data_IF_697011544955
#
_entry.id   IF_697011544955
#
_cell.length_a   1.000
_cell.length_b   1.000
_cell.length_c   1.000
_cell.angle_alpha   90.00
_cell.angle_beta   90.00
_cell.angle_gamma   90.00
#
_symmetry.space_group_name_H-M   'P 1'
#
loop_
_entity.id
_entity.type
_entity.pdbx_description
1 polymer ?
#
# COMPACT_ATOMS: atom_id res chain seq x y z
N UNK A 1 -8.56 -4.68 32.20
CA UNK A 1 -9.60 -4.41 33.05
C UNK A 1 -8.65 -4.16 34.34
N UNK A 2 -8.51 -2.92 35.44
CA UNK A 2 -7.78 -2.87 36.25
C UNK A 2 -8.72 -3.58 37.57
N UNK A 3 -8.41 -4.45 38.04
CA UNK A 3 -8.72 -5.13 39.28
C UNK A 3 -8.70 -4.51 40.68
N UNK A 4 -7.93 -3.99 40.38
CA UNK A 4 -6.70 -3.49 41.99
C UNK A 4 -7.56 -1.73 42.34
N UNK A 5 -7.23 -1.90 43.62
CA UNK A 5 -7.36 -0.40 44.19
C UNK A 5 -6.44 0.45 44.17
N UNK A 6 -5.46 0.61 43.40
CA UNK A 6 -4.39 1.56 43.05
C UNK A 6 -4.47 1.50 41.45
N UNK A 7 -3.67 3.06 41.09
CA UNK A 7 -3.50 3.22 39.65
C UNK A 7 -2.34 2.11 39.00
N UNK A 8 -2.73 1.70 37.01
CA UNK A 8 -2.03 0.93 37.20
C UNK A 8 -1.21 1.76 36.06
N UNK A 9 0.49 2.38 35.68
CA UNK A 9 1.13 3.00 35.02
C UNK A 9 1.96 2.07 34.38
N UNK A 10 1.98 2.36 32.81
CA UNK A 10 3.01 1.24 32.02
C UNK A 10 3.27 1.95 30.27
N UNK A 11 4.06 1.92 29.88
CA UNK A 11 4.68 2.06 28.25
C UNK A 11 4.23 0.66 27.53
N UNK A 12 4.14 1.40 26.06
CA UNK A 12 3.87 0.65 25.34
C UNK A 12 5.22 1.00 24.57
N UNK A 13 5.86 -0.29 23.82
CA UNK A 13 6.96 -0.34 22.53
C UNK A 13 6.04 -1.08 21.47
N UNK A 14 5.83 -0.50 20.19
CA UNK A 14 5.08 -1.18 18.79
C UNK A 14 6.80 -1.49 17.94
N UNK A 15 6.53 -2.43 17.53
CA UNK A 15 7.58 -2.71 16.69
C UNK A 15 6.78 -3.45 15.23
N UNK A 16 7.14 -3.13 13.88
CA UNK A 16 6.99 -3.78 12.94
C UNK A 16 8.43 -4.82 12.38
N UNK A 17 7.86 -6.77 12.45
CA UNK A 17 8.74 -7.21 12.06
C UNK A 17 8.75 -7.89 10.82
N UNK A 18 9.43 -8.35 9.96
CA UNK A 18 9.43 -9.17 8.65
C UNK A 18 10.56 -9.92 8.67
N UNK A 19 10.02 -11.58 8.46
CA UNK A 19 10.66 -12.62 8.44
C UNK A 19 11.69 -12.86 9.71
N UNK A 20 11.33 -12.40 11.13
CA UNK A 20 11.74 -12.64 12.13
C UNK A 20 13.33 -12.01 12.19
N UNK A 21 13.80 -11.28 11.22
CA UNK A 21 14.50 -10.25 11.91
C UNK A 21 14.53 -8.92 12.53
N UNK A 22 15.28 -8.49 13.32
CA UNK A 22 15.27 -7.17 13.97
C UNK A 22 15.15 -6.32 12.57
N UNK A 23 13.66 -5.46 13.31
CA UNK A 23 13.64 -4.00 11.96
C UNK A 23 15.25 -3.24 12.50
N UNK A 24 15.60 -2.70 11.26
CA UNK A 24 15.71 -1.81 11.17
C UNK A 24 15.76 -0.56 11.82
N UNK A 25 15.06 -0.28 12.48
CA UNK A 25 14.37 0.82 13.04
C UNK A 25 14.22 0.93 14.93
N UNK A 26 14.56 1.80 15.67
CA UNK A 26 14.21 1.75 16.85
C UNK A 26 12.30 1.16 17.61
N UNK A 27 12.07 0.65 18.25
CA UNK A 27 10.76 0.33 18.54
C UNK A 27 9.85 1.96 18.67
N UNK A 28 9.46 2.50 18.76
CA UNK A 28 8.02 3.24 18.39
C UNK A 28 7.67 2.96 20.36
N UNK A 29 7.87 4.67 20.70
CA UNK A 29 7.17 4.10 22.81
C UNK A 29 6.23 5.02 22.83
N UNK A 30 5.39 4.77 23.25
CA UNK A 30 4.10 5.60 23.64
C UNK A 30 4.60 6.55 24.95
N UNK A 31 3.75 7.51 25.34
CA UNK A 31 3.92 8.61 26.35
C UNK A 31 3.40 7.30 27.78
N UNK A 32 3.05 8.13 28.72
CA UNK A 32 3.17 6.93 30.11
C UNK A 32 1.71 6.80 29.93
N UNK A 33 1.03 5.72 29.74
CA UNK A 33 -0.37 5.04 30.14
C UNK A 33 -0.86 4.92 31.40
N UNK A 34 -1.94 5.48 31.92
CA UNK A 34 -2.57 5.23 33.18
C UNK A 34 -4.20 4.77 33.34
N UNK A 35 -4.35 3.64 34.12
CA UNK A 35 -5.62 2.98 33.48
C UNK A 35 -5.55 3.62 35.54
N UNK A 36 -6.99 4.04 35.90
CA UNK A 36 -7.62 4.45 37.37
C UNK A 36 -7.75 3.27 37.71
N UNK A 37 -7.52 2.87 39.25
CA UNK A 37 -8.23 2.10 40.07
C UNK A 37 -9.31 1.54 39.71
N UNK A 38 -9.92 0.26 39.71
CA UNK A 38 -11.26 -0.34 39.19
C UNK A 38 -12.01 -0.43 38.69
N UNK A 39 -11.33 0.47 37.04
CA UNK A 39 -11.74 0.60 35.99
C UNK A 39 -11.46 -0.14 35.12
N UNK A 40 -12.18 -0.57 33.83
CA UNK A 40 -12.43 -0.61 32.25
C UNK A 40 -11.73 0.39 32.08
N UNK A 41 -10.98 0.29 31.17
CA UNK A 41 -10.43 1.41 30.51
C UNK A 41 -10.37 1.01 28.79
N UNK A 42 -10.37 2.01 27.82
CA UNK A 42 -10.19 1.26 26.45
C UNK A 42 -9.63 2.29 25.68
N UNK A 43 -7.38 1.94 25.67
CA UNK A 43 -6.70 3.16 25.06
C UNK A 43 -6.69 2.91 23.83
N UNK A 44 -6.64 4.28 23.77
CA UNK A 44 -6.39 4.38 21.79
C UNK A 44 -5.05 4.54 21.54
N UNK A 45 -4.70 3.85 20.51
CA UNK A 45 -3.00 4.25 20.48
C UNK A 45 -3.60 4.73 18.41
N UNK A 46 -3.26 6.25 18.35
CA UNK A 46 -3.65 7.03 17.07
C UNK A 46 -2.74 7.51 16.58
N UNK A 47 -2.83 7.95 15.43
CA UNK A 47 -1.67 9.05 14.69
C UNK A 47 -2.26 10.45 15.25
N UNK A 48 -4.02 10.08 14.86
CA UNK A 48 -4.78 11.29 14.62
C UNK A 48 -5.76 10.98 15.65
N UNK A 49 -6.24 12.45 16.26
CA UNK A 49 -7.48 12.47 17.27
C UNK A 49 -8.25 11.56 16.93
N UNK A 50 -9.00 10.71 17.82
CA UNK A 50 -10.04 9.45 17.40
C UNK A 50 -11.11 9.87 18.63
N UNK A 51 -12.27 10.26 18.40
CA UNK A 51 -13.30 10.40 18.88
C UNK A 51 -14.09 8.73 18.66
N UNK A 52 -14.08 8.73 20.30
CA UNK A 52 -14.41 6.85 20.35
C UNK A 52 -15.74 6.94 21.26
N UNK A 53 -16.87 7.04 20.87
CA UNK A 53 -17.84 7.13 21.92
C UNK A 53 -18.64 6.27 22.31
N UNK A 54 -18.68 4.98 21.44
CA UNK A 54 -19.02 3.44 21.45
C UNK A 54 -17.81 2.70 22.58
N UNK A 55 -16.95 3.17 23.20
CA UNK A 55 -16.47 2.17 24.08
C UNK A 55 -16.31 2.76 25.08
N UNK A 56 -16.03 1.77 26.63
CA UNK A 56 -15.86 1.78 27.63
C UNK A 56 -14.44 2.87 28.43
N UNK A 57 -15.04 4.04 28.67
CA UNK A 57 -13.61 5.24 29.35
C UNK A 57 -12.51 5.17 28.37
N UNK A 58 -13.22 5.83 27.33
CA UNK A 58 -11.73 5.88 26.01
C UNK A 58 -10.72 6.73 26.71
N UNK A 59 -9.77 6.62 26.40
CA UNK A 59 -8.25 7.05 26.57
C UNK A 59 -6.95 7.24 25.76
N UNK A 60 -7.62 8.40 24.57
CA UNK A 60 -6.54 8.22 23.08
C UNK A 60 -4.92 9.14 23.49
N UNK A 61 -4.38 8.43 22.95
CA UNK A 61 -2.72 8.79 22.72
C UNK A 61 -2.36 8.79 21.86
N UNK A 62 -2.17 10.26 21.26
CA UNK A 62 -1.82 10.48 19.76
C UNK A 62 -0.24 10.05 19.55
N UNK A 63 -0.01 9.14 18.47
CA UNK A 63 1.52 8.15 18.30
C UNK A 63 2.00 9.17 16.73
N UNK A 64 2.50 9.88 16.92
CA UNK A 64 2.89 11.11 14.87
C UNK A 64 3.70 10.15 14.59
N UNK A 65 4.82 9.27 14.84
CA UNK A 65 5.05 8.13 14.10
C UNK A 65 4.70 6.81 14.19
N UNK A 66 3.56 6.19 13.77
CA UNK A 66 2.88 5.09 14.08
C UNK A 66 3.09 4.40 12.71
N UNK A 67 2.55 5.53 11.84
CA UNK A 67 2.89 5.15 10.79
C UNK A 67 4.77 4.19 9.80
N UNK A 68 5.72 4.58 11.51
CA UNK A 68 7.31 3.97 10.78
C UNK A 68 6.80 2.38 11.03
N UNK A 69 5.84 2.13 11.84
CA UNK A 69 5.82 0.14 12.02
C UNK A 69 5.58 -0.10 10.67
N UNK A 70 5.28 0.25 9.54
CA UNK A 70 4.94 -0.07 8.13
C UNK A 70 6.06 0.11 7.25
N UNK A 71 7.62 0.29 7.46
CA UNK A 71 8.31 1.39 6.81
C UNK A 71 9.47 0.40 7.13
N UNK A 72 10.60 -0.05 6.25
CA UNK A 72 10.78 0.53 5.12
C UNK A 72 9.67 -0.64 4.13
N UNK A 73 9.23 -1.79 4.66
CA UNK A 73 8.32 -2.39 3.66
C UNK A 73 7.16 -2.80 5.01
N UNK A 74 5.87 -3.90 4.17
CA UNK A 74 4.81 -4.02 4.81
C UNK A 74 5.65 -4.93 6.17
N UNK A 75 5.33 -5.11 7.50
CA UNK A 75 5.76 -6.04 8.20
C UNK A 75 5.32 -7.37 8.01
N UNK A 76 5.40 -8.52 8.69
CA UNK A 76 4.92 -9.78 8.87
C UNK A 76 4.01 -10.11 10.22
N UNK A 77 4.63 -9.25 11.58
CA UNK A 77 4.30 -9.05 12.75
C UNK A 77 4.51 -7.80 12.83
N UNK A 78 3.08 -7.32 14.01
CA UNK A 78 3.53 -6.11 14.86
C UNK A 78 3.44 -6.58 16.37
N UNK A 79 5.03 -6.14 16.67
CA UNK A 79 5.22 -6.97 18.12
C UNK A 79 4.93 -5.82 19.22
N UNK A 80 3.95 -6.06 20.30
CA UNK A 80 3.54 -4.73 21.25
C UNK A 80 4.32 -5.74 22.38
N UNK A 81 4.92 -4.82 23.41
CA UNK A 81 5.47 -4.95 24.44
C UNK A 81 5.43 -3.70 25.35
N UNK A 82 4.77 -4.24 26.90
CA UNK A 82 4.19 -3.77 27.70
C UNK A 82 5.14 -3.80 28.80
N UNK A 83 5.64 -2.74 29.37
CA UNK A 83 6.64 -2.12 30.37
C UNK A 83 6.11 -1.25 31.26
N UNK A 84 6.44 -1.21 32.42
CA UNK A 84 6.42 -0.86 33.82
C UNK A 84 7.60 0.37 33.59
N UNK A 85 8.81 0.71 32.96
CA UNK A 85 9.34 1.53 32.79
C UNK A 85 9.42 1.95 31.33
N UNK A 86 10.06 3.23 30.82
CA UNK A 86 10.00 3.50 29.28
C UNK A 86 11.59 3.14 29.09
N UNK A 87 12.03 3.04 27.79
CA UNK A 87 12.80 2.03 27.29
C UNK A 87 14.16 3.16 27.03
N UNK A 88 13.94 4.39 26.76
CA UNK A 88 14.53 5.48 26.56
C UNK A 88 14.11 6.75 27.16
N UNK A 89 14.57 6.82 28.22
CA UNK A 89 13.91 7.80 29.39
C UNK A 89 15.16 8.88 28.98
N UNK A 90 14.27 10.38 29.43
CA UNK A 90 15.41 11.59 29.45
C UNK A 90 15.92 11.79 30.86
N UNK A 91 17.19 12.45 31.13
CA UNK A 91 17.30 12.87 32.46
C UNK A 91 16.56 13.80 33.31
N UNK A 92 15.48 14.74 32.59
CA UNK A 92 14.17 15.22 33.10
C UNK A 92 13.32 14.21 33.54
N UNK A 93 12.73 13.47 32.65
CA UNK A 93 11.33 12.37 32.87
C UNK A 93 12.25 11.35 33.93
N UNK A 94 13.55 10.95 34.24
CA UNK A 94 13.95 10.14 35.29
C UNK A 94 13.89 11.00 36.37
N UNK A 95 14.26 12.30 36.82
CA UNK A 95 14.13 13.17 38.07
C UNK A 95 12.80 13.46 38.38
N UNK A 96 11.49 13.34 37.26
CA UNK A 96 9.84 13.61 37.23
C UNK A 96 9.66 12.69 37.87
N UNK A 97 10.09 11.73 37.28
CA UNK A 97 9.54 9.99 38.29
C UNK A 97 10.03 9.79 39.05
N UNK A 98 10.91 10.31 39.91
CA UNK A 98 11.45 9.92 41.46
C UNK A 98 10.73 10.96 41.79
N UNK A 99 10.91 12.37 41.61
CA UNK A 99 10.09 13.39 42.62
C UNK A 99 7.96 12.80 42.59
N UNK A 100 7.66 12.16 41.62
CA UNK A 100 6.54 11.82 41.61
C UNK A 100 6.40 10.32 42.56
N UNK A 101 7.27 9.73 42.49
CA UNK A 101 7.04 8.50 43.67
C UNK A 101 6.90 8.90 45.22
N UNK A 102 7.56 10.80 45.35
CA UNK A 102 7.73 10.61 46.75
C UNK A 102 6.68 11.21 47.22
N UNK A 103 5.17 11.24 46.30
CA UNK A 103 3.88 11.94 46.54
C UNK A 103 3.04 10.40 46.67
N UNK A 104 3.54 9.61 46.29
CA UNK A 104 2.65 8.01 46.13
C UNK A 104 1.96 7.63 47.44
N UNK A 105 0.87 7.33 47.57
CA UNK A 105 0.43 7.21 48.93
C UNK A 105 0.81 5.64 49.14
N UNK A 106 1.22 5.45 50.48
CA UNK A 106 1.88 4.22 51.19
C UNK A 106 1.04 2.70 50.59
N UNK A 107 1.23 1.85 49.68
CA UNK A 107 0.31 0.68 49.37
C UNK A 107 0.83 -0.33 50.08
N UNK A 108 -0.43 -1.58 50.40
CA UNK A 108 0.30 -2.94 51.04
C UNK A 108 0.57 -4.22 49.83
N UNK A 109 1.44 -4.65 49.86
CA UNK A 109 1.44 -5.10 48.63
C UNK A 109 1.45 -6.70 49.28
N UNK A 110 0.67 -7.49 48.89
CA UNK A 110 0.33 -9.07 49.24
C UNK A 110 1.20 -9.76 48.38
N UNK A 111 2.52 -10.50 49.14
CA UNK A 111 3.52 -11.35 47.96
C UNK A 111 3.04 -12.89 47.98
N UNK A 112 2.70 -13.43 46.61
CA UNK A 112 2.23 -14.56 46.52
C UNK A 112 0.72 -14.79 45.87
N UNK A 113 -0.04 -13.17 45.82
CA UNK A 113 -0.99 -13.35 44.79
C UNK A 113 -1.09 -12.81 43.16
N UNK A 114 -1.07 -13.78 42.45
CA UNK A 114 -1.15 -12.92 41.03
C UNK A 114 -2.70 -13.04 40.91
N UNK A 115 -2.79 -11.47 40.73
CA UNK A 115 -3.95 -11.41 39.54
C UNK A 115 -3.83 -10.96 38.44
N UNK A 116 -4.60 -11.24 37.23
CA UNK A 116 -4.59 -11.35 35.88
C UNK A 116 -5.45 -10.39 35.85
N UNK A 117 -4.36 -9.41 34.98
CA UNK A 117 -5.01 -7.95 33.76
C UNK A 117 -5.59 -8.59 32.59
N UNK A 118 -7.04 -8.93 32.65
CA UNK A 118 -7.68 -9.03 31.11
C UNK A 118 -7.55 -7.93 30.16
N UNK A 119 -6.46 -8.39 28.86
CA UNK A 119 -6.10 -7.10 27.61
C UNK A 119 -6.73 -8.05 26.74
N UNK A 120 -7.46 -6.90 26.08
CA UNK A 120 -8.16 -7.49 24.83
C UNK A 120 -7.53 -6.35 23.89
N UNK A 121 -7.24 -7.15 22.59
CA UNK A 121 -6.54 -5.83 21.43
C UNK A 121 -7.14 -6.13 20.43
N UNK A 122 -7.55 -4.84 19.63
CA UNK A 122 -7.63 -4.57 18.09
C UNK A 122 -6.80 -3.77 17.21
N UNK A 123 -6.00 -4.05 16.56
CA UNK A 123 -5.41 -3.10 15.51
C UNK A 123 -6.33 -2.87 14.25
N UNK A 124 -6.75 -1.64 14.11
CA UNK A 124 -7.53 -1.24 12.98
C UNK A 124 -6.33 -0.20 12.48
N UNK A 125 -5.96 -0.86 10.71
CA UNK A 125 -5.27 -0.59 9.88
C UNK A 125 -5.72 0.27 8.63
N UNK A 126 -6.80 1.52 8.57
CA UNK A 126 -7.17 1.91 7.34
C UNK A 126 -6.09 1.48 6.42
N UNK A 127 -7.00 1.36 5.07
CA UNK A 127 -6.11 1.35 3.67
C UNK A 127 -5.92 2.72 3.11
N UNK A 128 -5.87 3.50 3.98
CA UNK A 128 -5.68 5.05 3.34
C UNK A 128 -4.12 5.33 2.96
N UNK A 129 -4.18 6.06 1.73
CA UNK A 129 -3.15 6.34 1.07
C UNK A 129 -2.25 7.66 1.46
N UNK A 130 -0.98 7.48 2.02
CA UNK A 130 -0.51 8.66 2.24
C UNK A 130 -0.07 9.30 0.22
N UNK A 131 0.80 10.10 1.01
CA UNK A 131 1.37 10.83 0.03
C UNK A 131 2.19 10.35 -1.56
N UNK A 132 3.39 9.26 -0.47
CA UNK A 132 4.13 8.51 -1.63
C UNK A 132 3.81 7.05 -1.68
N UNK A 133 2.70 6.81 -1.86
CA UNK A 133 1.58 5.48 -1.80
C UNK A 133 1.89 5.01 -3.13
N UNK A 134 2.04 4.08 -3.49
CA UNK A 134 2.04 3.55 -4.82
C UNK A 134 1.77 2.07 -4.87
N UNK A 135 0.81 1.53 -6.10
CA UNK A 135 0.81 -0.16 -6.13
C UNK A 135 1.25 0.00 -7.73
N UNK A 136 2.34 -1.30 -7.53
CA UNK A 136 2.86 -1.06 -9.38
C UNK A 136 2.82 -2.61 -9.71
N UNK A 137 1.60 -3.05 -10.51
CA UNK A 137 1.22 -4.30 -10.56
C UNK A 137 2.09 -4.40 -11.99
N UNK A 138 2.45 -5.73 -12.39
CA UNK A 138 2.91 -5.29 -13.67
C UNK A 138 2.09 -7.11 -14.39
N UNK A 139 1.96 -7.12 -15.60
CA UNK A 139 1.29 -8.56 -16.39
C UNK A 139 2.01 -8.07 -17.87
N UNK A 140 2.36 -9.59 -18.28
CA UNK A 140 3.21 -10.00 -19.29
C UNK A 140 2.31 -10.68 -20.40
N UNK A 141 1.94 -10.30 -21.57
CA UNK A 141 1.84 -10.96 -22.72
C UNK A 141 2.89 -11.44 -22.95
N UNK A 142 2.86 -13.00 -23.18
CA UNK A 142 3.63 -13.26 -24.11
C UNK A 142 3.06 -14.55 -25.43
N UNK A 143 4.36 -15.56 -25.68
CA UNK A 143 3.73 -16.00 -26.84
C UNK A 143 4.06 -15.65 -28.41
N UNK A 144 4.16 -14.38 -28.29
CA UNK A 144 4.51 -13.77 -29.93
C UNK A 144 5.66 -13.96 -30.63
N UNK A 145 6.36 -14.91 -30.04
CA UNK A 145 7.77 -15.16 -30.38
C UNK A 145 7.15 -16.06 -32.30
N UNK A 146 6.51 -16.93 -31.41
CA UNK A 146 5.72 -18.23 -32.56
C UNK A 146 5.61 -17.43 -34.00
N UNK A 147 4.70 -16.42 -33.89
CA UNK A 147 3.94 -15.51 -35.18
C UNK A 147 5.01 -14.50 -35.44
N UNK A 148 6.15 -14.15 -34.66
CA UNK A 148 6.68 -13.02 -35.33
C UNK A 148 8.60 -13.70 -35.98
N UNK A 149 9.05 -14.49 -35.64
CA UNK A 149 10.44 -15.47 -36.22
C UNK A 149 10.19 -15.32 -37.60
N UNK A 150 9.16 -15.54 -38.15
CA UNK A 150 9.13 -15.93 -39.44
C UNK A 150 8.37 -14.98 -40.76
N UNK A 151 8.36 -13.63 -40.26
CA UNK A 151 7.11 -12.86 -41.10
C UNK A 151 8.13 -11.40 -40.55
N UNK A 152 8.30 -10.94 -41.99
CA UNK A 152 8.41 -9.51 -41.79
C UNK A 152 7.66 -8.42 -41.22
N UNK A 153 8.29 -8.38 -40.03
CA UNK A 153 6.76 -7.86 -39.07
C UNK A 153 7.74 -6.17 -39.13
N UNK A 154 6.76 -4.84 -39.12
CA UNK A 154 6.91 -3.69 -38.78
C UNK A 154 6.51 -3.16 -37.89
N UNK A 155 5.90 -3.84 -36.97
CA UNK A 155 5.09 -3.22 -35.37
C UNK A 155 4.32 -4.21 -35.21
N UNK A 156 3.86 -4.09 -33.94
CA UNK A 156 2.43 -4.53 -33.45
C UNK A 156 1.78 -3.40 -32.42
N UNK A 157 1.10 -3.58 -32.67
CA UNK A 157 -0.25 -2.31 -32.07
C UNK A 157 -1.39 -3.76 -31.30
N UNK A 158 -0.90 -2.77 -29.70
CA UNK A 158 -2.07 -3.70 -28.76
C UNK A 158 -2.91 -2.56 -28.96
N UNK A 159 -4.53 -3.00 -28.55
CA UNK A 159 -5.56 -2.09 -28.13
C UNK A 159 -6.31 -2.51 -26.44
N UNK A 160 -6.31 -1.92 -25.90
CA UNK A 160 -7.21 -2.18 -24.34
C UNK A 160 -8.01 -1.11 -23.90
N UNK A 161 -9.15 -1.35 -23.31
CA UNK A 161 -9.62 -0.54 -22.41
C UNK A 161 -9.56 -0.83 -20.81
N UNK A 162 -9.16 0.56 -20.26
CA UNK A 162 -9.23 0.23 -18.61
C UNK A 162 -9.88 0.96 -18.05
N UNK A 163 -10.48 0.00 -16.72
CA UNK A 163 -11.43 0.96 -16.27
C UNK A 163 -10.46 1.51 -14.45
N UNK A 164 -10.75 2.65 -13.64
CA UNK A 164 -9.63 2.78 -12.70
C UNK A 164 -11.50 3.32 -12.11
N UNK A 165 -11.82 2.38 -10.74
CA UNK A 165 -12.30 2.80 -9.46
C UNK A 165 -11.20 2.91 -8.14
N UNK A 166 -10.20 2.94 -8.47
CA UNK A 166 -9.20 3.22 -7.15
C UNK A 166 -9.12 4.77 -7.17
N UNK A 167 -9.44 5.49 -5.80
CA UNK A 167 -8.84 6.76 -6.20
C UNK A 167 -7.28 7.14 -6.16
N UNK A 168 -6.22 6.69 -6.98
CA UNK A 168 -4.97 6.45 -7.51
C UNK A 168 -5.06 7.27 -8.69
N UNK A 169 -4.70 7.46 -9.48
CA UNK A 169 -3.95 8.14 -10.69
C UNK A 169 -2.79 6.60 -11.30
N UNK A 170 -3.49 6.41 -12.17
CA UNK A 170 -2.73 5.51 -12.94
C UNK A 170 -1.92 5.57 -14.12
N UNK A 171 -0.98 5.09 -13.96
CA UNK A 171 0.07 5.04 -15.80
C UNK A 171 0.77 3.80 -15.98
N UNK A 172 0.22 4.00 -17.29
CA UNK A 172 0.48 2.92 -18.03
C UNK A 172 2.12 3.00 -19.00
N UNK A 173 2.86 1.77 -18.11
CA UNK A 173 4.14 1.66 -18.88
C UNK A 173 4.38 0.02 -19.73
N UNK A 174 5.66 -0.41 -20.43
CA UNK A 174 5.48 -1.48 -20.89
C UNK A 174 7.06 -1.58 -21.06
N UNK A 175 7.55 -2.56 -21.68
CA UNK A 175 8.57 -3.22 -21.97
C UNK A 175 8.81 -4.04 -22.36
N UNK A 176 9.73 -4.75 -23.71
CA UNK A 176 9.66 -5.62 -24.59
C UNK A 176 10.27 -6.90 -23.98
N UNK A 177 10.78 -8.18 -24.30
CA UNK A 177 10.95 -9.57 -23.67
C UNK A 177 11.05 -10.15 -24.86
N UNK A 178 11.89 -11.21 -24.49
CA UNK A 178 12.70 -12.11 -25.28
C UNK A 178 11.97 -13.29 -24.51
N UNK A 179 11.89 -14.60 -25.65
CA UNK A 179 11.82 -16.04 -24.62
C UNK A 179 11.84 -16.10 -23.12
N UNK A 180 13.44 -15.73 -23.50
CA UNK A 180 13.93 -15.99 -21.79
C UNK A 180 13.43 -15.09 -20.91
N UNK A 181 12.71 -14.00 -21.08
CA UNK A 181 12.13 -12.84 -20.32
C UNK A 181 13.47 -11.62 -19.70
N UNK A 182 14.57 -11.76 -20.62
CA UNK A 182 14.37 -10.37 -20.94
C UNK A 182 14.61 -9.69 -22.22
N UNK A 183 14.41 -8.14 -21.18
CA UNK A 183 14.66 -6.82 -21.67
C UNK A 183 15.19 -6.92 -22.98
N UNK A 184 14.21 -6.37 -24.11
CA UNK A 184 15.16 -5.94 -25.83
C UNK A 184 15.54 -4.92 -25.45
N UNK A 185 16.73 -4.60 -26.42
CA UNK A 185 17.15 -3.35 -26.23
C UNK A 185 16.87 -3.40 -28.09
N UNK A 186 16.64 -1.74 -28.44
CA UNK A 186 16.36 -1.43 -29.88
C UNK A 186 15.21 -1.36 -30.10
N UNK A 187 13.77 -1.96 -29.17
CA UNK A 187 12.87 -1.56 -29.37
C UNK A 187 12.17 -0.79 -28.41
N UNK A 188 11.22 0.33 -29.26
CA UNK A 188 10.15 1.41 -28.97
C UNK A 188 9.13 1.28 -28.51
N UNK A 189 8.23 1.58 -27.40
CA UNK A 189 6.89 1.59 -27.48
C UNK A 189 6.07 2.94 -27.27
N UNK A 190 5.65 2.81 -27.72
CA UNK A 190 4.52 4.45 -27.94
C UNK A 190 3.20 4.39 -27.19
N UNK A 191 2.93 5.60 -26.87
CA UNK A 191 1.02 5.61 -26.48
C UNK A 191 0.77 6.43 -27.13
N UNK A 192 -0.82 6.51 -27.29
CA UNK A 192 -1.26 7.66 -28.50
C UNK A 192 -0.82 8.64 -28.38
N UNK A 193 -0.20 8.77 -29.46
CA UNK A 193 0.09 9.99 -30.06
C UNK A 193 1.22 10.96 -29.82
N UNK A 194 2.42 10.13 -28.98
CA UNK A 194 2.98 10.67 -28.45
C UNK A 194 4.58 10.21 -28.97
N UNK A 195 5.47 10.96 -29.93
CA UNK A 195 6.73 10.35 -29.70
C UNK A 195 7.67 9.89 -28.65
N UNK A 196 8.30 8.90 -28.82
CA UNK A 196 9.21 8.12 -27.33
C UNK A 196 10.61 9.27 -27.63
N UNK A 197 10.76 10.29 -26.73
CA UNK A 197 11.88 10.70 -26.00
C UNK A 197 12.63 10.53 -25.61
N UNK A 198 13.74 9.34 -25.63
CA UNK A 198 14.67 8.96 -25.20
C UNK A 198 14.50 8.67 -23.80
N UNK A 199 15.11 6.97 -23.41
CA UNK A 199 15.51 6.16 -22.29
C UNK A 199 14.15 5.58 -21.61
N UNK A 200 14.19 4.93 -20.61
CA UNK A 200 13.53 3.81 -19.97
C UNK A 200 12.20 4.40 -19.56
N UNK A 201 11.15 4.25 -19.69
CA UNK A 201 9.72 4.37 -19.01
C UNK A 201 9.39 5.43 -18.76
N UNK A 202 8.81 6.31 -20.11
CA UNK A 202 7.79 7.09 -20.37
C UNK A 202 6.52 6.44 -20.10
N UNK A 203 5.44 7.17 -19.87
CA UNK A 203 4.55 7.07 -19.35
C UNK A 203 3.85 6.28 -20.67
N UNK A 204 3.00 5.32 -20.89
CA UNK A 204 2.12 5.00 -22.30
C UNK A 204 1.04 5.98 -22.24
N UNK A 205 0.55 6.34 -21.19
CA UNK A 205 -0.31 6.56 -20.61
C UNK A 205 -1.11 6.78 -19.06
N UNK A 206 -1.75 8.05 -18.73
CA UNK A 206 -2.20 8.17 -17.67
C UNK A 206 -3.97 8.70 -17.49
N UNK A 207 -4.21 7.47 -16.52
CA UNK A 207 -5.91 7.41 -16.69
C UNK A 207 -6.08 8.37 -15.72
N UNK A 208 -6.93 9.26 -15.10
CA UNK A 208 -6.95 9.83 -13.96
C UNK A 208 -7.79 9.23 -12.61
N UNK A 209 -7.35 9.85 -11.68
CA UNK A 209 -7.91 8.73 -9.99
C UNK A 209 -9.42 8.65 -9.99
N UNK A 210 -9.96 7.93 -9.79
CA UNK A 210 -11.35 7.83 -9.49
C UNK A 210 -11.86 8.58 -8.72
N UNK A 211 -12.90 9.37 -8.68
CA UNK A 211 -13.30 10.55 -7.57
C UNK A 211 -14.93 10.03 -6.81
N UNK A 212 -15.45 9.01 -6.82
CA UNK A 212 -16.14 8.75 -5.64
C UNK A 212 -17.95 8.61 -5.92
N UNK A 213 -17.74 9.11 -8.04
CA UNK A 213 -18.74 8.83 -8.58
C UNK A 213 -19.48 7.15 -8.39
N UNK A 214 -20.70 7.17 -7.93
CA UNK A 214 -20.83 5.67 -7.67
C UNK A 214 -22.84 5.45 -9.11
N UNK A 215 -22.79 4.26 -9.18
CA UNK A 215 -23.56 3.69 -10.05
C UNK A 215 -24.39 2.32 -9.12
N UNK A 216 -25.91 1.75 -10.07
CA UNK A 216 -26.69 1.07 -9.38
C UNK A 216 -26.35 -0.32 -10.53
N UNK A 217 -25.84 -1.19 -9.84
CA UNK A 217 -25.62 -2.33 -10.76
C UNK A 217 -26.86 -3.16 -11.04
N UNK A 218 -27.27 -3.99 -11.76
CA UNK A 218 -28.65 -4.87 -12.36
C UNK A 218 -28.66 -5.64 -10.90
N UNK A 219 -27.87 -6.08 -9.99
CA UNK A 219 -28.48 -6.35 -8.71
C UNK A 219 -29.34 -5.38 -7.62
N UNK A 220 -29.19 -4.14 -8.28
CA UNK A 220 -29.98 -2.98 -7.29
C UNK A 220 -28.64 -2.60 -5.79
N UNK A 221 -27.08 -2.97 -6.15
CA UNK A 221 -26.64 -2.40 -5.46
C UNK A 221 -25.70 -0.84 -5.87
N UNK A 222 -25.12 -0.59 -4.92
CA UNK A 222 -24.30 0.58 -5.46
C UNK A 222 -23.20 0.49 -5.31
N UNK A 223 -22.35 0.48 -6.48
CA UNK A 223 -21.01 0.22 -6.67
C UNK A 223 -20.05 1.59 -7.56
N UNK A 224 -19.24 1.46 -7.34
CA UNK A 224 -18.47 2.96 -7.76
C UNK A 224 -18.05 2.44 -9.40
N UNK A 225 -18.99 4.01 -10.09
CA UNK A 225 -18.62 3.88 -11.63
C UNK A 225 -17.30 4.45 -11.88
N UNK A 226 -16.35 3.79 -12.38
CA UNK A 226 -14.96 3.47 -12.56
C UNK A 226 -14.60 4.92 -13.73
N UNK A 227 -13.63 5.33 -13.74
CA UNK A 227 -13.22 6.23 -14.82
C UNK A 227 -12.79 5.03 -15.89
N UNK A 228 -13.25 4.99 -17.12
CA UNK A 228 -13.54 3.94 -18.00
C UNK A 228 -12.45 5.27 -18.93
N UNK A 229 -11.30 4.28 -19.73
CA UNK A 229 -10.32 5.22 -20.92
C UNK A 229 -10.76 3.88 -21.87
N UNK A 230 -11.30 4.36 -22.90
CA UNK A 230 -11.14 3.70 -24.10
C UNK A 230 -10.10 3.21 -24.70
N UNK A 231 -10.24 2.71 -26.17
CA UNK A 231 -9.09 2.43 -26.93
C UNK A 231 -7.83 2.95 -26.76
N UNK A 232 -7.23 2.96 -25.73
CA UNK A 232 -5.58 2.68 -25.36
C UNK A 232 -5.13 1.74 -26.32
N UNK A 233 -4.38 2.59 -27.10
CA UNK A 233 -3.14 2.25 -28.05
C UNK A 233 -1.82 2.59 -27.77
N UNK A 234 -1.41 0.98 -27.78
CA UNK A 234 0.17 0.93 -27.50
C UNK A 234 1.28 0.55 -28.88
N UNK A 235 1.67 1.32 -29.22
CA UNK A 235 2.56 0.84 -30.59
C UNK A 235 3.51 0.60 -30.43
N UNK A 236 4.21 -0.93 -31.32
CA UNK A 236 5.56 -1.14 -30.57
C UNK A 236 6.19 -1.55 -31.74
N UNK A 237 7.19 -0.81 -32.21
CA UNK A 237 8.22 -0.56 -33.77
C UNK A 237 10.01 -0.83 -33.07
N UNK A 238 10.63 -1.09 -34.22
CA UNK A 238 12.25 -0.87 -33.69
C UNK A 238 12.18 0.93 -33.76
N UNK A 239 13.61 0.68 -33.12
CA UNK A 239 13.99 2.00 -33.08
C UNK A 239 15.00 2.29 -34.25
N UNK A 240 14.97 3.44 -35.13
CA UNK A 240 15.53 3.63 -36.20
C UNK A 240 17.28 3.23 -36.26
N UNK A 241 17.22 2.08 -37.78
CA UNK A 241 17.88 1.45 -37.55
C UNK A 241 18.60 -0.12 -36.50
N UNK A 242 17.17 0.13 -35.82
CA UNK A 242 17.71 -1.72 -35.44
C UNK A 242 17.21 -2.69 -36.50
N UNK A 243 17.61 -3.71 -36.68
CA UNK A 243 16.86 -4.47 -37.38
C UNK A 243 17.09 -5.64 -37.03
N UNK A 244 15.80 -6.22 -37.37
CA UNK A 244 14.95 -7.51 -36.38
C UNK A 244 15.31 -8.19 -35.43
N UNK A 245 15.16 -7.08 -34.27
CA UNK A 245 14.72 -7.05 -32.58
C UNK A 245 13.59 -7.62 -33.07
N UNK A 246 12.40 -7.24 -33.45
CA UNK A 246 11.00 -7.70 -33.14
C UNK A 246 10.70 -8.96 -33.51
N UNK A 247 11.98 -10.09 -34.15
CA UNK A 247 11.93 -11.45 -34.71
C UNK A 247 12.45 -11.79 -32.97
N UNK A 248 13.22 -11.49 -32.32
CA UNK A 248 13.28 -11.73 -31.07
C UNK A 248 12.37 -11.77 -29.74
N UNK A 249 11.63 -10.60 -30.33
CA UNK A 249 10.37 -10.26 -29.17
C UNK A 249 9.78 -11.70 -29.21
N UNK A 250 8.76 -12.25 -27.63
CA UNK A 250 8.17 -13.07 -27.39
C UNK A 250 7.20 -12.44 -26.57
N UNK A 251 6.90 -11.35 -25.83
CA UNK A 251 5.92 -10.46 -25.31
C UNK A 251 6.59 -9.13 -25.31
N UNK A 252 5.79 -8.61 -24.13
CA UNK A 252 5.34 -7.06 -23.53
C UNK A 252 5.48 -7.22 -22.27
N UNK A 253 5.85 -6.53 -21.48
CA UNK A 253 5.68 -6.84 -19.84
C UNK A 253 4.54 -5.27 -19.80
N UNK A 254 3.49 -5.55 -19.35
CA UNK A 254 2.62 -4.34 -19.26
C UNK A 254 3.14 -3.86 -17.79
N UNK A 255 3.40 -2.35 -17.54
CA UNK A 255 3.13 -2.30 -16.44
C UNK A 255 2.14 -1.09 -15.59
N UNK A 256 1.39 -1.28 -14.90
CA UNK A 256 0.64 -0.50 -13.90
C UNK A 256 1.10 0.03 -13.03
N UNK A 257 1.42 1.53 -12.97
CA UNK A 257 1.76 2.33 -11.59
C UNK A 257 0.42 3.10 -10.99
N UNK A 258 -0.19 2.44 -10.14
CA UNK A 258 -0.92 3.74 -9.48
C UNK A 258 -0.33 4.34 -7.94
N UNK A 259 -0.35 5.44 -8.35
CA UNK A 259 -0.08 6.51 -7.40
C UNK A 259 -0.80 7.38 -6.71
N UNK A 260 -0.37 7.90 -5.38
CA UNK A 260 -0.92 8.63 -4.78
C UNK A 260 -0.41 10.10 -4.99
N UNK A 261 -1.80 10.93 -4.89
CA UNK A 261 -1.56 12.69 -5.03
C UNK A 261 -2.58 12.93 -3.90
N UNK A 262 -2.20 14.82 -4.19
CA UNK A 262 -3.08 15.54 -3.18
C UNK A 262 -4.43 14.91 -2.94
N UNK A 263 -5.41 14.67 -3.88
CA UNK A 263 -6.47 14.61 -4.21
C UNK A 263 -6.91 12.77 -3.53
N UNK A 264 -5.70 12.24 -3.47
CA UNK A 264 -6.08 10.87 -3.10
C UNK A 264 -5.42 10.74 -1.55
N UNK A 265 -4.95 11.92 -0.83
CA UNK A 265 -4.68 11.98 0.41
C UNK A 265 -5.65 11.66 1.24
N UNK A 266 -5.72 10.64 2.15
CA UNK A 266 -6.59 10.45 3.53
C UNK A 266 -7.99 9.84 2.74
N UNK A 267 -8.09 9.43 2.01
CA UNK A 267 -8.98 8.48 1.08
C UNK A 267 -9.03 6.77 1.08
N UNK A 268 -9.79 6.49 2.01
CA UNK A 268 -9.85 5.13 1.87
C UNK A 268 -10.18 3.70 0.82
N UNK A 269 -9.35 2.96 0.63
CA UNK A 269 -9.68 1.79 -0.34
C UNK A 269 -11.20 1.06 0.00
N UNK A 270 -11.89 0.97 -0.68
CA UNK A 270 -12.99 -0.14 -0.05
C UNK A 270 -13.55 -1.70 -1.44
N UNK A 271 -13.86 -2.61 -0.60
CA UNK A 271 -13.81 -3.73 -1.84
C UNK A 271 -14.35 -4.00 -2.94
N UNK A 272 -15.12 -2.68 -2.67
CA UNK A 272 -16.22 -2.89 -4.54
C UNK A 272 -14.82 -2.14 -5.69
N UNK A 273 -13.93 -1.20 -4.99
CA UNK A 273 -13.16 -0.94 -6.03
C UNK A 273 -12.08 -1.74 -6.80
N UNK A 274 -11.62 -1.38 -7.77
CA UNK A 274 -10.98 -2.07 -8.82
C UNK A 274 -10.45 -1.77 -9.35
N UNK A 275 -9.39 -2.30 -10.08
CA UNK A 275 -8.52 -1.89 -11.84
C UNK A 275 -8.76 -3.26 -12.69
N UNK A 276 -9.26 -2.85 -13.67
CA UNK A 276 -9.72 -3.92 -14.38
C UNK A 276 -9.16 -3.38 -16.11
N UNK A 277 -8.68 -4.37 -16.82
CA UNK A 277 -8.33 -4.11 -18.04
C UNK A 277 -9.27 -5.05 -18.90
N UNK A 278 -9.94 -4.58 -20.29
CA UNK A 278 -10.78 -5.41 -21.08
C UNK A 278 -10.59 -5.30 -22.52
N UNK A 279 -10.99 -6.00 -23.26
CA UNK A 279 -11.29 -5.91 -24.77
C UNK A 279 -9.05 -5.74 -24.79
N UNK A 280 -8.50 -6.50 -24.86
CA UNK A 280 -7.12 -6.69 -24.86
C UNK A 280 -6.91 -7.06 -26.20
N UNK A 281 -6.01 -6.70 -27.30
CA UNK A 281 -6.25 -7.43 -28.62
C UNK A 281 -4.46 -6.54 -29.03
N UNK A 282 -3.97 -7.76 -29.88
CA UNK A 282 -2.92 -7.15 -30.86
C UNK A 282 -3.04 -7.53 -31.61
N UNK A 283 -2.70 -6.59 -33.03
CA UNK A 283 -2.75 -6.58 -34.11
C UNK A 283 -1.02 -6.61 -34.84
N UNK A 284 -0.31 -7.27 -35.04
CA UNK A 284 0.84 -7.28 -35.86
C UNK A 284 0.96 -7.12 -37.21
N UNK A 285 1.57 -5.92 -37.71
CA UNK A 285 1.35 -5.30 -38.82
C UNK A 285 2.09 -5.92 -39.98
N UNK A 286 0.96 -6.34 -40.73
CA UNK A 286 1.42 -7.84 -41.89
C UNK A 286 0.20 -8.71 -42.01
N UNK A 287 -1.18 -8.66 -41.15
CA UNK A 287 -2.28 -8.81 -41.32
C UNK A 287 -2.72 -10.02 -40.62
N UNK A 288 -1.85 -10.18 -39.45
CA UNK A 288 -2.14 -11.29 -37.94
C UNK A 288 -3.15 -10.55 -37.16
N UNK A 289 -4.23 -10.94 -36.50
CA UNK A 289 -4.62 -10.47 -35.71
C UNK A 289 -4.51 -11.38 -34.15
N UNK A 290 -4.61 -11.33 -33.12
CA UNK A 290 -4.32 -12.10 -32.24
C UNK A 290 -5.41 -11.41 -30.90
N UNK A 291 -6.16 -12.56 -30.69
CA UNK A 291 -7.10 -12.54 -29.36
C UNK A 291 -6.10 -12.29 -28.18
N UNK A 292 -6.41 -11.54 -27.02
CA UNK A 292 -5.55 -12.03 -25.76
C UNK A 292 -6.39 -12.15 -24.63
N UNK A 293 -7.93 -12.09 -24.66
CA UNK A 293 -8.56 -12.49 -24.07
C UNK A 293 -9.07 -13.85 -23.00
#
# INVERSE_FOLDING_TARGET
DNPIDIQISFYVTMQGVKGGENPPRAPIETPKITIPAKQITTIILSKEEVEATDVVNPKPYIIDNLNELFLPTMPGEIQLKILSKKVYPTEDEITAEKEADKKLPRSTIVLGVSENVKMEYKIDMPLAFGPTFAIVLKDTLNGLNDNLKDSDVKGIKITMDVDNAIPLALTIGGEAIDKEGNRLKGITIEGDGKKPTGADTKPIKTIKPYTGETKINDDSEVVPKPVTTEGIIINIKEKTGGSGQLKKMDGIVLKFKAESNTDAEGKSLSSQQYLKMKNISAEISGGISLDLN
#
